data_IF_226164002026
#
_entry.id   IF_226164002026
#
_cell.length_a   1.000
_cell.length_b   1.000
_cell.length_c   1.000
_cell.angle_alpha   90.00
_cell.angle_beta   90.00
_cell.angle_gamma   90.00
#
_symmetry.space_group_name_H-M   'P 1'
#
loop_
_entity.id
_entity.type
_entity.pdbx_description
1 polymer ?
#
# COMPACT_ATOMS: atom_id res chain seq x y z
N UNK A 1 7.76 -22.33 -14.52
CA UNK A 1 7.96 -21.44 -13.34
C UNK A 1 9.57 -21.77 -13.16
N UNK A 2 10.69 -21.24 -13.05
CA UNK A 2 11.86 -21.25 -13.49
C UNK A 2 12.32 -22.20 -12.37
N UNK A 3 11.70 -20.99 -10.85
CA UNK A 3 12.50 -21.82 -9.41
C UNK A 3 11.52 -22.21 -8.36
N UNK A 4 9.98 -22.34 -8.89
CA UNK A 4 8.69 -22.79 -8.14
C UNK A 4 8.10 -23.40 -8.77
N UNK A 5 7.52 -24.70 -7.76
CA UNK A 5 6.61 -25.71 -8.29
C UNK A 5 5.13 -24.75 -8.37
N UNK A 6 4.97 -23.67 -7.43
CA UNK A 6 4.03 -23.01 -7.64
C UNK A 6 3.85 -21.52 -7.58
N UNK A 7 3.04 -20.57 -7.95
CA UNK A 7 3.21 -19.22 -7.62
C UNK A 7 1.72 -18.90 -7.21
N UNK A 8 1.52 -17.84 -6.64
CA UNK A 8 0.33 -17.02 -5.88
C UNK A 8 0.56 -15.36 -6.23
N UNK A 9 -0.49 -15.11 -6.90
CA UNK A 9 -0.29 -13.56 -7.40
C UNK A 9 -1.59 -12.71 -6.82
N UNK A 10 -1.72 -11.44 -6.36
CA UNK A 10 -3.23 -10.71 -6.04
C UNK A 10 -3.18 -9.53 -7.51
N UNK A 11 -4.17 -10.22 -7.62
CA UNK A 11 -4.53 -8.99 -9.30
C UNK A 11 -4.72 -7.59 -7.95
N UNK A 12 -5.58 -7.37 -6.66
CA UNK A 12 -6.26 -6.55 -6.36
C UNK A 12 -5.50 -5.66 -5.32
N UNK A 13 -4.11 -5.56 -5.95
CA UNK A 13 -3.27 -4.72 -5.27
C UNK A 13 -3.14 -3.43 -6.42
N UNK A 14 -1.22 -3.39 -6.48
CA UNK A 14 -0.89 -2.40 -7.53
C UNK A 14 -1.49 -2.31 -9.04
N UNK A 15 -2.06 -3.76 -9.00
CA UNK A 15 -2.84 -3.87 -10.70
C UNK A 15 -3.92 -3.70 -10.67
N UNK A 16 -4.85 -3.49 -9.25
CA UNK A 16 -6.10 -2.33 -9.89
C UNK A 16 -7.39 -3.42 -9.75
N UNK A 17 -7.24 -4.65 -9.76
CA UNK A 17 -8.62 -5.10 -10.23
C UNK A 17 -9.56 -5.00 -8.42
N UNK A 18 -10.64 -5.28 -8.61
CA UNK A 18 -11.47 -4.99 -7.64
C UNK A 18 -10.87 -5.94 -6.35
N UNK A 19 -11.14 -6.99 -7.08
CA UNK A 19 -11.46 -8.53 -6.62
C UNK A 19 -10.20 -9.51 -7.16
N UNK A 20 -9.31 -10.45 -6.86
CA UNK A 20 -8.67 -11.42 -6.42
C UNK A 20 -7.46 -11.68 -6.78
N UNK A 21 -7.16 -12.66 -6.94
CA UNK A 21 -6.06 -13.61 -6.72
C UNK A 21 -5.58 -15.11 -7.97
N UNK A 22 -4.67 -15.01 -8.59
CA UNK A 22 -4.58 -16.25 -9.43
C UNK A 22 -3.39 -16.99 -8.58
N UNK A 23 -3.84 -18.55 -8.78
CA UNK A 23 -2.48 -19.59 -8.46
C UNK A 23 -2.44 -20.08 -9.88
N UNK A 24 -0.93 -20.28 -9.79
CA UNK A 24 -0.76 -21.05 -11.02
C UNK A 24 0.64 -22.41 -10.81
N UNK A 25 0.67 -23.46 -11.38
CA UNK A 25 1.37 -24.59 -11.03
C UNK A 25 1.20 -25.70 -12.40
N UNK A 26 1.33 -26.57 -11.77
CA UNK A 26 1.23 -27.96 -12.77
C UNK A 26 -0.35 -28.24 -12.81
N UNK A 27 -0.58 -29.02 -14.08
CA UNK A 27 -2.08 -29.50 -14.44
C UNK A 27 -2.50 -29.83 -13.02
N UNK A 28 -1.99 -31.08 -12.12
CA UNK A 28 -2.40 -32.02 -11.35
C UNK A 28 -2.36 -30.96 -10.33
N UNK A 29 -1.10 -30.06 -9.84
CA UNK A 29 -1.62 -28.77 -8.47
C UNK A 29 -3.31 -28.30 -9.11
N UNK A 30 -3.33 -28.06 -9.67
CA UNK A 30 -4.55 -26.94 -10.33
C UNK A 30 -6.09 -27.93 -10.11
N UNK A 31 -5.87 -28.89 -10.27
CA UNK A 31 -6.94 -29.75 -10.57
C UNK A 31 -7.24 -29.87 -8.31
N UNK A 32 -6.12 -30.20 -8.08
CA UNK A 32 -6.60 -30.27 -6.46
C UNK A 32 -6.64 -28.83 -5.84
N UNK A 33 -6.48 -27.97 -6.00
CA UNK A 33 -6.72 -26.39 -6.13
C UNK A 33 -7.76 -26.21 -6.30
N UNK A 34 -8.49 -26.27 -7.04
CA UNK A 34 -9.64 -26.16 -7.81
C UNK A 34 -10.54 -26.92 -6.68
N UNK A 35 -10.82 -28.02 -6.54
CA UNK A 35 -11.76 -28.74 -5.81
C UNK A 35 -11.19 -28.02 -4.40
N UNK A 36 -9.95 -27.60 -3.83
CA UNK A 36 -10.01 -27.33 -2.60
C UNK A 36 -10.80 -25.55 -2.31
N UNK A 37 -10.24 -24.76 -3.77
CA UNK A 37 -11.28 -23.87 -3.49
C UNK A 37 -12.91 -23.80 -3.70
N UNK A 38 -13.11 -25.15 -4.36
CA UNK A 38 -14.76 -25.37 -3.80
C UNK A 38 -15.24 -25.73 -2.59
N UNK A 39 -14.06 -26.39 -1.41
CA UNK A 39 -14.60 -26.99 -0.43
C UNK A 39 -14.39 -25.62 0.48
N UNK A 40 -13.38 -24.47 0.54
CA UNK A 40 -13.14 -23.63 1.20
C UNK A 40 -14.22 -22.25 0.69
N UNK A 41 -15.43 -22.66 -0.19
CA UNK A 41 -16.69 -21.78 -0.83
C UNK A 41 -15.72 -20.80 -2.39
N UNK A 42 -14.41 -20.77 -2.15
CA UNK A 42 -14.66 -19.79 -3.38
C UNK A 42 -14.68 -19.75 -5.01
N UNK A 43 -15.60 -21.18 -4.64
CA UNK A 43 -16.54 -21.63 -6.15
C UNK A 43 -18.13 -20.55 -6.28
N UNK A 44 -17.52 -19.78 -6.94
CA UNK A 44 -18.20 -18.21 -7.10
C UNK A 44 -19.05 -19.03 -9.03
N UNK A 45 -20.51 -18.03 -8.80
CA UNK A 45 -21.03 -18.47 -10.24
C UNK A 45 -20.36 -17.55 -11.64
N UNK A 46 -20.91 -16.28 -11.39
CA UNK A 46 -20.81 -15.51 -12.34
C UNK A 46 -19.65 -14.42 -12.62
N UNK A 47 -18.64 -15.06 -12.07
CA UNK A 47 -17.41 -14.28 -11.78
C UNK A 47 -16.36 -14.03 -13.00
N UNK A 48 -16.91 -13.59 -14.02
CA UNK A 48 -16.34 -13.32 -15.59
C UNK A 48 -16.37 -11.89 -15.24
N UNK A 49 -17.16 -11.08 -14.48
CA UNK A 49 -17.33 -9.59 -14.64
C UNK A 49 -15.54 -9.40 -13.69
N UNK A 50 -15.52 -10.29 -11.97
CA UNK A 50 -14.62 -10.04 -11.71
C UNK A 50 -12.96 -10.31 -12.45
N UNK A 51 -13.48 -11.88 -13.51
CA UNK A 51 -12.13 -12.01 -13.76
C UNK A 51 -11.62 -11.00 -15.72
N UNK A 52 -12.78 -10.62 -15.88
CA UNK A 52 -12.63 -9.04 -16.82
C UNK A 52 -11.61 -7.85 -16.46
N UNK A 53 -11.79 -7.72 -15.19
CA UNK A 53 -11.13 -6.76 -14.37
C UNK A 53 -9.31 -7.15 -14.60
N UNK A 54 -9.64 -8.30 -13.76
CA UNK A 54 -8.28 -9.18 -13.65
C UNK A 54 -7.33 -9.62 -15.07
N UNK A 55 -8.06 -9.25 -16.20
CA UNK A 55 -7.77 -9.27 -17.69
C UNK A 55 -6.72 -8.59 -17.58
N UNK A 56 -7.28 -6.88 -17.90
CA UNK A 56 -6.94 -5.75 -17.90
C UNK A 56 -5.58 -5.85 -16.33
N UNK A 57 -5.88 -5.72 -15.50
CA UNK A 57 -4.73 -5.76 -14.45
C UNK A 57 -3.33 -6.64 -14.93
N UNK A 58 -3.54 -7.57 -15.38
CA UNK A 58 -2.76 -8.62 -16.19
C UNK A 58 -2.43 -7.68 -17.72
N UNK A 59 -2.42 -7.33 -18.17
CA UNK A 59 -2.27 -6.85 -19.69
C UNK A 59 -1.78 -5.40 -19.41
N UNK A 60 -2.66 -5.08 -19.11
CA UNK A 60 -1.77 -3.34 -18.67
C UNK A 60 -1.23 -2.77 -17.76
N UNK A 61 -1.89 -2.96 -16.58
CA UNK A 61 -1.51 -2.47 -15.12
C UNK A 61 0.35 -2.98 -14.63
N UNK A 62 0.86 -3.75 -15.63
CA UNK A 62 2.64 -4.01 -14.94
C UNK A 62 3.10 -2.79 -14.62
N UNK A 63 3.31 -2.55 -16.10
CA UNK A 63 4.52 -1.34 -16.21
C UNK A 63 4.20 -0.55 -15.59
N UNK A 64 3.43 0.67 -14.96
CA UNK A 64 2.75 1.37 -14.56
C UNK A 64 3.60 1.32 -13.04
N UNK A 65 3.51 0.14 -12.43
CA UNK A 65 3.91 0.31 -11.20
C UNK A 65 5.40 0.73 -10.90
N UNK A 66 6.04 1.05 -11.99
CA UNK A 66 7.25 1.75 -11.49
C UNK A 66 6.85 2.69 -11.71
N UNK A 67 5.76 3.61 -11.92
CA UNK A 67 5.15 4.78 -11.16
C UNK A 67 4.88 4.81 -9.74
N UNK A 68 4.17 3.75 -9.47
CA UNK A 68 4.49 3.84 -7.96
C UNK A 68 5.48 3.60 -7.01
N UNK A 69 6.76 2.95 -7.88
CA UNK A 69 8.39 2.98 -7.39
C UNK A 69 8.54 4.50 -7.26
N UNK A 70 8.33 5.07 -8.07
CA UNK A 70 9.05 6.61 -8.38
C UNK A 70 8.03 7.68 -7.40
N UNK A 71 7.28 7.52 -6.96
CA UNK A 71 6.40 8.24 -6.16
C UNK A 71 6.85 8.18 -4.65
N UNK A 72 6.45 6.92 -4.78
CA UNK A 72 6.97 6.44 -2.80
C UNK A 72 8.91 6.93 -2.45
N UNK A 73 9.80 7.02 -3.77
CA UNK A 73 10.65 7.49 -3.75
C UNK A 73 10.82 9.20 -3.49
N UNK A 74 10.07 9.83 -4.46
CA UNK A 74 9.62 10.84 -4.27
C UNK A 74 9.22 11.68 -2.60
N UNK A 75 8.35 10.34 -1.63
CA UNK A 75 7.50 10.47 -0.94
C UNK A 75 9.01 10.95 0.19
N UNK A 76 9.59 9.33 0.17
CA UNK A 76 10.59 8.78 1.08
C UNK A 76 11.57 10.14 1.34
N UNK A 77 12.13 10.45 0.05
CA UNK A 77 13.02 11.82 -0.07
C UNK A 77 12.72 13.11 0.62
N UNK A 78 11.50 13.56 0.44
CA UNK A 78 10.30 15.19 0.70
C UNK A 78 10.52 14.63 2.28
N UNK A 79 10.21 13.00 2.73
CA UNK A 79 9.87 12.51 4.42
C UNK A 79 11.11 13.08 4.79
N UNK A 80 12.52 12.64 4.19
CA UNK A 80 13.95 12.35 5.26
C UNK A 80 14.12 14.05 5.00
N UNK A 81 13.66 14.96 4.83
CA UNK A 81 14.08 16.57 4.89
C UNK A 81 13.15 16.78 5.79
N UNK A 82 12.75 16.22 6.71
CA UNK A 82 11.38 16.65 7.75
C UNK A 82 11.91 16.70 8.71
N UNK A 83 12.05 17.32 10.20
CA UNK A 83 12.37 17.24 11.28
C UNK A 83 11.24 16.53 12.31
N UNK A 84 11.88 15.40 12.72
CA UNK A 84 11.31 14.38 13.72
C UNK A 84 10.72 12.96 12.84
N UNK A 85 10.89 13.49 11.92
CA UNK A 85 11.12 11.73 10.69
C UNK A 85 12.31 11.15 10.65
N UNK A 86 12.88 9.98 10.72
CA UNK A 86 13.80 9.23 10.31
C UNK A 86 13.39 8.33 9.23
N UNK A 87 13.90 8.31 7.93
CA UNK A 87 13.67 7.72 6.95
C UNK A 87 15.07 6.93 5.92
N UNK A 88 15.11 6.08 6.02
CA UNK A 88 16.23 5.53 4.82
C UNK A 88 16.08 5.63 3.18
N UNK A 89 15.85 7.23 2.47
CA UNK A 89 14.72 6.92 1.42
C UNK A 89 16.01 6.32 -0.18
N UNK A 90 17.12 5.50 0.25
CA UNK A 90 17.75 4.86 -0.22
C UNK A 90 17.61 3.68 -0.72
N UNK A 91 17.11 2.78 0.30
CA UNK A 91 16.72 1.50 0.49
C UNK A 91 15.25 1.26 0.01
N UNK A 92 14.89 2.51 -0.31
CA UNK A 92 13.10 2.07 -1.04
C UNK A 92 13.28 1.74 -2.44
N UNK A 93 13.19 0.14 -2.31
CA UNK A 93 12.71 -0.51 -3.63
C UNK A 93 11.54 -0.52 -4.38
N UNK A 94 10.21 -0.38 -4.09
CA UNK A 94 9.47 -1.10 -4.12
C UNK A 94 7.90 0.33 -4.02
N UNK A 95 7.06 0.29 -3.92
CA UNK A 95 5.62 1.36 -3.49
C UNK A 95 5.64 1.34 -1.76
N UNK A 96 6.63 0.90 -1.07
CA UNK A 96 6.36 1.12 0.08
C UNK A 96 7.58 1.56 1.32
N UNK A 97 6.90 2.74 1.66
CA UNK A 97 7.75 3.79 2.46
C UNK A 97 7.71 3.51 3.78
N UNK A 98 8.80 2.51 4.60
CA UNK A 98 8.63 2.59 6.26
C UNK A 98 9.61 4.01 6.58
N UNK A 99 9.13 4.54 8.03
CA UNK A 99 9.71 5.47 8.36
C UNK A 99 9.34 5.31 9.78
N UNK A 100 9.96 6.19 10.74
CA UNK A 100 10.36 6.26 12.35
C UNK A 100 9.68 7.81 12.88
N UNK A 101 8.61 7.91 13.72
CA UNK A 101 8.27 9.40 13.96
C UNK A 101 9.33 9.43 15.39
N UNK A 102 10.18 10.48 15.08
CA UNK A 102 11.72 10.64 16.09
C UNK A 102 10.91 12.37 17.23
N UNK A 103 9.71 11.82 17.19
CA UNK A 103 9.29 13.05 18.25
C UNK A 103 8.22 12.15 19.31
N UNK A 104 8.63 13.32 21.04
CA UNK A 104 8.04 12.65 21.96
C UNK A 104 6.76 13.02 22.49
N UNK A 105 6.38 14.62 21.71
CA UNK A 105 5.15 15.29 21.97
C UNK A 105 3.62 15.30 20.98
N UNK A 106 4.33 13.62 20.02
CA UNK A 106 2.90 12.94 19.11
C UNK A 106 3.48 11.61 18.93
N UNK A 107 2.55 10.94 18.81
CA UNK A 107 2.50 9.24 18.82
C UNK A 107 1.94 9.19 17.33
N UNK A 108 2.40 8.01 16.58
CA UNK A 108 1.85 7.71 15.14
C UNK A 108 0.36 7.61 15.19
N UNK A 109 -0.13 7.30 16.01
CA UNK A 109 -1.46 7.26 16.20
C UNK A 109 -2.27 8.72 16.36
N UNK A 110 -1.96 9.84 16.60
CA UNK A 110 -2.52 11.19 16.69
C UNK A 110 -2.12 11.86 15.25
N UNK A 111 -0.06 11.76 14.57
CA UNK A 111 -0.09 11.99 13.51
C UNK A 111 -1.27 11.87 11.86
N UNK A 112 -0.84 10.56 12.29
CA UNK A 112 -2.01 9.65 11.41
C UNK A 112 -3.63 10.19 11.34
N UNK A 113 -4.20 10.59 12.34
CA UNK A 113 -5.14 11.36 12.70
C UNK A 113 -5.05 12.59 12.01
N UNK A 114 -4.33 13.63 12.24
CA UNK A 114 -3.55 14.75 11.88
C UNK A 114 -3.90 15.08 10.16
N UNK A 115 -3.18 14.06 9.95
CA UNK A 115 -2.73 13.68 8.49
C UNK A 115 -4.55 13.35 7.67
N UNK A 116 -4.98 12.18 8.32
CA UNK A 116 -6.50 12.28 7.92
C UNK A 116 -7.42 13.83 7.68
N UNK A 117 -7.38 14.76 8.44
CA UNK A 117 -8.08 15.61 8.48
C UNK A 117 -7.42 16.76 7.39
N UNK A 118 -6.24 16.59 7.20
CA UNK A 118 -5.61 16.82 5.95
C UNK A 118 -5.89 16.12 4.62
N UNK A 119 -6.27 15.11 4.28
CA UNK A 119 -7.08 14.35 3.44
C UNK A 119 -5.67 13.03 2.93
N UNK A 120 -4.85 12.91 4.01
CA UNK A 120 -3.66 11.77 4.04
C UNK A 120 -3.90 10.87 4.83
N UNK A 121 -4.02 9.77 4.15
CA UNK A 121 -4.64 8.44 5.21
C UNK A 121 -3.19 7.35 4.96
N UNK A 122 -2.97 6.73 5.91
CA UNK A 122 -1.62 6.19 6.46
C UNK A 122 -1.86 5.72 8.07
N UNK A 123 -0.94 4.29 7.93
CA UNK A 123 -1.33 3.35 8.96
C UNK A 123 0.20 3.34 9.68
N UNK A 124 0.01 3.74 11.09
CA UNK A 124 1.20 3.20 11.71
C UNK A 124 0.99 1.79 12.11
N UNK A 125 2.91 1.34 12.11
CA UNK A 125 2.84 0.03 11.98
C UNK A 125 3.44 -0.33 13.40
N UNK A 126 3.54 -0.37 14.42
CA UNK A 126 3.90 -0.67 15.47
C UNK A 126 4.77 0.64 16.29
N UNK A 127 5.08 0.56 17.42
CA UNK A 127 5.96 1.55 18.06
C UNK A 127 5.90 2.84 17.94
N UNK A 128 7.10 3.64 17.31
CA UNK A 128 7.65 4.31 16.18
C UNK A 128 6.66 4.76 14.86
N UNK A 129 6.95 3.62 14.15
CA UNK A 129 6.84 3.24 13.11
C UNK A 129 5.26 3.20 11.84
N UNK A 130 5.59 4.07 10.75
CA UNK A 130 4.74 4.24 10.14
C UNK A 130 4.83 3.47 8.82
N UNK A 131 3.57 3.32 8.04
CA UNK A 131 3.79 2.57 6.45
C UNK A 131 3.10 3.71 5.93
N UNK A 132 3.48 4.11 4.94
CA UNK A 132 3.11 5.03 3.52
C UNK A 132 3.29 4.05 1.89
N UNK A 133 2.14 3.57 1.54
CA UNK A 133 2.21 2.80 0.40
C UNK A 133 1.61 3.48 -0.67
N UNK A 134 2.15 3.60 -2.04
CA UNK A 134 1.52 4.32 -3.49
C UNK A 134 1.62 3.21 -3.87
N UNK A 135 0.12 3.79 -4.91
CA UNK A 135 -0.85 3.11 -5.46
C UNK A 135 -1.39 3.50 -6.84
N UNK A 136 -1.59 3.42 -8.32
CA UNK A 136 -3.12 3.98 -8.55
C UNK A 136 -4.32 4.13 -8.06
N UNK A 137 -4.69 5.47 -8.20
CA UNK A 137 -4.29 6.70 -8.85
C UNK A 137 -3.20 8.00 -8.64
N UNK A 138 -2.82 7.55 -7.36
CA UNK A 138 -2.01 8.57 -6.76
C UNK A 138 -0.54 8.87 -8.08
N UNK A 139 -0.13 10.31 -7.56
CA UNK A 139 0.56 11.07 -9.08
C UNK A 139 1.64 11.43 -7.90
N UNK A 140 2.75 12.10 -8.82
CA UNK A 140 3.23 13.08 -8.14
C UNK A 140 3.33 14.31 -6.98
N UNK A 141 2.45 14.60 -7.74
CA UNK A 141 1.42 16.11 -7.08
C UNK A 141 0.77 15.81 -5.52
N UNK A 142 0.19 14.08 -5.56
CA UNK A 142 -0.16 13.94 -4.35
C UNK A 142 1.07 13.78 -3.37
N UNK A 143 2.36 13.33 -4.01
CA UNK A 143 2.96 13.23 -2.71
C UNK A 143 3.40 14.26 -2.39
N UNK A 144 3.69 15.39 -3.06
CA UNK A 144 3.89 16.99 -2.55
C UNK A 144 2.61 17.34 -1.67
N UNK A 145 1.64 16.97 -2.34
CA UNK A 145 0.53 17.10 -0.91
C UNK A 145 0.15 16.56 0.09
N UNK A 146 0.71 15.20 0.18
CA UNK A 146 0.93 14.80 1.31
C UNK A 146 2.11 15.83 2.22
N UNK A 147 3.27 15.67 1.32
CA UNK A 147 4.08 16.23 2.24
C UNK A 147 4.05 17.61 2.68
N UNK A 148 3.29 18.78 2.62
CA UNK A 148 3.04 19.62 3.10
C UNK A 148 2.22 19.59 4.28
N UNK A 149 1.18 18.54 3.76
CA UNK A 149 0.30 17.73 5.34
C UNK A 149 0.83 17.31 6.39
N UNK A 150 2.42 16.92 6.09
CA UNK A 150 3.32 16.48 7.25
C UNK A 150 3.89 17.51 7.87
N UNK A 151 4.12 18.62 6.80
CA UNK A 151 4.63 19.77 7.64
C UNK A 151 4.23 20.80 8.34
N UNK A 152 2.44 20.14 7.92
CA UNK A 152 1.45 21.23 9.14
C UNK A 152 0.95 20.43 10.17
N UNK A 153 1.11 19.03 9.98
CA UNK A 153 0.62 18.08 10.85
C UNK A 153 1.57 18.08 12.28
N UNK A 154 3.17 18.47 11.52
CA UNK A 154 4.26 17.98 12.22
C UNK A 154 4.20 19.56 13.50
N UNK A 155 4.24 20.63 12.57
CA UNK A 155 4.17 21.75 13.15
C UNK A 155 3.10 22.40 14.29
N UNK A 156 2.18 21.50 14.28
CA UNK A 156 0.96 21.46 15.15
C UNK A 156 0.60 20.78 15.84
N UNK A 157 1.23 19.93 16.35
CA UNK A 157 1.23 18.52 16.70
C UNK A 157 0.89 18.81 18.16
N UNK A 158 0.99 19.78 18.87
CA UNK A 158 0.40 20.35 20.50
C UNK A 158 -1.49 20.34 20.63
N UNK A 159 -1.94 20.52 19.22
CA UNK A 159 -3.44 20.28 18.99
C UNK A 159 -4.32 19.24 18.32
N UNK A 160 -3.22 18.42 17.89
CA UNK A 160 -3.68 17.15 17.62
C UNK A 160 -4.74 15.96 18.54
N UNK A 161 -6.03 15.83 18.04
CA UNK A 161 -7.00 15.27 18.94
C UNK A 161 -6.48 13.87 19.23
N UNK A 162 -7.06 13.12 20.18
CA UNK A 162 -6.85 11.65 20.82
C UNK A 162 -7.98 11.20 20.45
N UNK A 163 -8.09 10.72 19.03
CA UNK A 163 -8.59 9.34 18.39
C UNK A 163 -7.85 7.79 17.91
N UNK A 164 -8.79 7.20 17.98
CA UNK A 164 -8.47 5.72 17.84
C UNK A 164 -7.72 6.07 16.34
N UNK A 165 -6.75 5.53 15.90
CA UNK A 165 -5.93 4.98 14.61
C UNK A 165 -6.53 4.63 13.82
N UNK A 166 -7.07 4.92 12.47
CA UNK A 166 -7.57 3.90 11.97
C UNK A 166 -6.27 3.25 10.92
N UNK A 167 -6.93 1.92 10.75
CA UNK A 167 -5.93 0.91 10.01
C UNK A 167 -7.22 1.07 8.27
N UNK A 168 -6.16 1.60 7.51
CA UNK A 168 -6.41 1.77 6.28
C UNK A 168 -5.72 0.60 5.72
N UNK A 169 -7.54 -0.36 4.57
CA UNK A 169 -6.95 -1.32 4.26
C UNK A 169 -6.24 -1.48 2.95
#
# INVERSE_FOLDING_TARGET
LQNADTVSVCLSKGLSAPVGSVVAGSAEFIRKARRMRKVAGGGMRQAGMIAAAGVVAVSEMIERLADDHANAKVLAQGLSALDGIEVNADEIETNIVYFDLMRDDITPAQLSNALKERGVLLNPSGGTRMRAVTHHPLTEADMHTALDAFKDALANAAQTTNGKAYVYG
#
